data_IF_465953772735
#
_entry.id   IF_465953772735
#
_cell.length_a   1.000
_cell.length_b   1.000
_cell.length_c   1.000
_cell.angle_alpha   90.00
_cell.angle_beta   90.00
_cell.angle_gamma   90.00
#
_symmetry.space_group_name_H-M   'P 1'
#
loop_
_entity.id
_entity.type
_entity.pdbx_description
1 polymer ?
#
# COMPACT_ATOMS: atom_id res chain seq x y z
N UNK A 1 -0.28 85.04 6.48
CA UNK A 1 -0.54 83.56 6.93
C UNK A 1 0.02 82.70 6.04
N UNK A 2 0.71 81.62 7.04
CA UNK A 2 1.30 80.80 6.50
C UNK A 2 0.72 79.37 6.75
N UNK A 3 1.43 78.46 5.21
CA UNK A 3 1.46 76.93 5.50
C UNK A 3 -0.62 76.66 5.31
N UNK A 4 -0.08 75.12 4.18
CA UNK A 4 0.61 74.18 4.70
C UNK A 4 1.09 73.47 3.19
N UNK A 5 2.41 72.31 3.59
CA UNK A 5 3.08 71.75 2.45
C UNK A 5 2.01 70.51 1.68
N UNK A 6 2.30 70.35 0.43
CA UNK A 6 2.53 69.08 0.19
C UNK A 6 2.71 67.92 0.34
N UNK A 7 1.85 67.12 -0.56
CA UNK A 7 1.97 65.41 -0.71
C UNK A 7 2.34 64.87 -1.76
N UNK A 8 3.79 64.80 -1.61
CA UNK A 8 4.81 64.00 -2.70
C UNK A 8 4.68 62.33 -2.71
N UNK A 9 4.96 61.90 -3.80
CA UNK A 9 5.71 60.59 -4.16
C UNK A 9 4.65 59.13 -3.70
N UNK A 10 4.39 58.04 -4.47
CA UNK A 10 5.47 57.04 -5.30
C UNK A 10 5.29 56.66 -4.02
N UNK A 11 4.07 54.96 -3.96
CA UNK A 11 4.63 53.84 -3.50
C UNK A 11 3.68 53.17 -5.13
N UNK A 12 4.86 52.33 -5.65
CA UNK A 12 4.72 51.12 -6.24
C UNK A 12 4.96 49.97 -5.42
N UNK A 13 3.90 49.04 -5.98
CA UNK A 13 3.60 47.79 -5.39
C UNK A 13 3.26 46.68 -6.64
N UNK A 14 4.00 46.52 -7.00
CA UNK A 14 4.07 45.04 -8.02
C UNK A 14 4.25 43.97 -6.68
N UNK A 15 3.30 43.26 -6.89
CA UNK A 15 3.38 41.95 -5.91
C UNK A 15 2.24 41.10 -7.29
N UNK A 16 3.32 40.43 -7.71
CA UNK A 16 2.48 38.79 -8.66
C UNK A 16 2.93 38.11 -7.90
N UNK A 17 1.46 37.74 -7.09
CA UNK A 17 1.79 36.73 -6.36
C UNK A 17 1.21 35.50 -7.18
N UNK A 18 2.00 34.87 -7.82
CA UNK A 18 2.27 33.36 -9.06
C UNK A 18 2.37 32.27 -7.73
N UNK A 19 0.93 32.13 -7.17
CA UNK A 19 1.20 31.19 -6.15
C UNK A 19 1.33 29.49 -7.42
N UNK A 20 2.31 29.43 -7.64
CA UNK A 20 2.47 28.08 -7.89
C UNK A 20 3.13 27.33 -6.61
N UNK A 21 1.94 26.48 -6.21
CA UNK A 21 2.24 25.12 -5.09
C UNK A 21 1.85 23.68 -5.94
N UNK A 22 2.60 23.38 -7.34
CA UNK A 22 2.87 22.51 -7.67
C UNK A 22 3.76 21.22 -6.74
N UNK A 23 3.05 20.63 -6.29
CA UNK A 23 3.39 19.10 -5.66
C UNK A 23 2.22 18.54 -6.32
N UNK A 24 2.41 17.08 -6.39
CA UNK A 24 2.41 15.87 -6.60
C UNK A 24 2.64 15.29 -5.00
N UNK A 25 2.58 15.40 -4.01
CA UNK A 25 3.10 14.71 -3.09
C UNK A 25 2.83 13.30 -2.78
N UNK A 26 3.47 12.64 -3.71
CA UNK A 26 4.15 10.82 -3.25
C UNK A 26 5.00 11.16 -2.69
N UNK A 27 4.91 10.48 -1.60
CA UNK A 27 5.76 8.84 -1.64
C UNK A 27 5.93 8.44 0.51
N UNK A 28 5.20 7.35 0.16
CA UNK A 28 5.96 6.26 0.96
C UNK A 28 5.55 4.77 0.43
N UNK A 29 6.52 3.76 0.61
CA UNK A 29 6.61 2.46 0.45
C UNK A 29 7.53 1.96 1.33
N UNK A 30 6.87 0.05 1.71
CA UNK A 30 7.23 -0.57 2.18
C UNK A 30 6.54 -1.79 1.85
N UNK A 31 7.57 -3.07 0.49
CA UNK A 31 7.15 -3.84 0.00
C UNK A 31 7.97 -4.82 1.28
N UNK A 32 7.39 -5.84 2.02
CA UNK A 32 7.81 -6.49 3.06
C UNK A 32 7.30 -8.10 2.91
N UNK A 33 8.29 -9.00 3.24
CA UNK A 33 7.73 -10.26 3.25
C UNK A 33 7.07 -10.55 4.87
N UNK A 34 6.41 -10.26 5.19
CA UNK A 34 6.13 -9.98 6.55
C UNK A 34 4.20 -10.94 6.63
N UNK A 35 4.53 -11.74 7.54
CA UNK A 35 3.04 -12.57 7.97
C UNK A 35 1.88 -11.91 7.42
N UNK A 36 1.49 -12.77 6.53
CA UNK A 36 -0.25 -12.22 6.05
C UNK A 36 -1.40 -12.88 6.73
N UNK A 37 -1.70 -12.14 7.75
CA UNK A 37 -3.41 -12.37 8.42
C UNK A 37 -4.47 -12.24 7.63
N UNK A 38 -5.34 -13.03 7.76
CA UNK A 38 -6.49 -12.66 7.01
C UNK A 38 -7.32 -13.13 6.28
N UNK A 39 -6.11 -13.76 5.11
CA UNK A 39 -6.07 -14.54 3.99
C UNK A 39 -7.14 -16.26 3.74
N UNK A 40 -7.91 -16.53 3.62
CA UNK A 40 -9.28 -17.64 3.60
C UNK A 40 -7.93 -18.74 2.80
N UNK A 41 -7.53 -19.92 3.56
CA UNK A 41 -7.03 -20.81 2.82
C UNK A 41 -7.91 -22.13 2.54
N UNK A 42 -7.62 -23.27 2.04
CA UNK A 42 -8.20 -24.22 1.36
C UNK A 42 -7.26 -25.15 1.14
N UNK A 43 -7.43 -26.67 1.67
CA UNK A 43 -6.25 -27.81 1.09
C UNK A 43 -7.02 -29.41 1.67
N UNK A 44 -7.26 -29.75 0.63
CA UNK A 44 -8.25 -30.93 0.31
C UNK A 44 -9.52 -30.49 1.50
N UNK A 45 -9.75 -31.11 2.35
CA UNK A 45 -11.06 -31.26 3.98
C UNK A 45 -10.85 -29.88 4.69
N UNK A 46 -9.52 -29.20 4.35
CA UNK A 46 -8.85 -28.14 6.05
C UNK A 46 -9.38 -26.99 5.19
N UNK A 47 -9.65 -25.90 5.48
CA UNK A 47 -10.27 -24.78 5.35
C UNK A 47 -10.19 -23.73 7.25
N UNK A 48 -8.96 -22.30 6.35
CA UNK A 48 -9.12 -21.70 8.02
C UNK A 48 -9.00 -20.25 6.83
N UNK A 49 -8.36 -19.30 7.71
CA UNK A 49 -8.34 -18.20 8.13
C UNK A 49 -6.52 -17.86 8.39
N UNK A 50 -5.67 -17.55 7.84
CA UNK A 50 -4.42 -17.13 8.55
C UNK A 50 -4.14 -16.73 9.35
N UNK A 51 -3.40 -16.66 10.41
CA UNK A 51 -3.32 -15.73 11.61
C UNK A 51 -2.92 -14.45 12.12
N UNK A 52 -2.31 -14.10 13.15
CA UNK A 52 -1.90 -12.26 12.94
C UNK A 52 -0.05 -12.80 13.08
N UNK A 53 0.25 -14.20 12.93
CA UNK A 53 1.63 -14.82 12.30
C UNK A 53 1.94 -14.90 11.36
N UNK A 54 0.52 -14.70 10.42
CA UNK A 54 0.59 -15.30 8.99
C UNK A 54 0.55 -16.97 9.24
N UNK A 55 0.24 -17.88 10.30
CA UNK A 55 -0.20 -19.02 10.14
C UNK A 55 -1.14 -19.97 9.23
N UNK A 56 -0.86 -20.90 8.58
CA UNK A 56 -2.11 -21.76 8.30
C UNK A 56 -1.64 -23.24 8.22
N UNK A 57 -2.60 -23.67 8.47
CA UNK A 57 -2.35 -25.59 7.97
C UNK A 57 -2.57 -25.99 6.85
N UNK A 58 -1.81 -27.26 6.74
CA UNK A 58 -1.64 -28.02 4.95
C UNK A 58 -1.54 -29.15 5.14
N UNK A 59 -1.64 -30.15 4.52
CA UNK A 59 -1.51 -31.16 3.76
C UNK A 59 -0.09 -31.57 3.23
N UNK A 60 1.19 -32.19 3.63
CA UNK A 60 1.76 -32.39 3.17
C UNK A 60 1.79 -32.98 1.75
N UNK A 61 2.57 -32.41 0.78
CA UNK A 61 2.27 -32.71 -0.91
C UNK A 61 0.96 -32.57 -1.40
N UNK A 62 0.29 -31.88 -0.89
CA UNK A 62 -1.27 -30.96 -1.03
C UNK A 62 -0.81 -29.87 -1.59
N UNK A 63 -2.07 -29.31 -2.93
CA UNK A 63 -2.04 -27.92 -2.99
C UNK A 63 -2.75 -26.95 -1.63
N UNK A 64 -2.48 -25.90 -1.81
CA UNK A 64 -3.33 -24.50 -0.81
C UNK A 64 -3.61 -23.63 -1.85
N UNK A 65 -4.82 -23.58 -1.89
CA UNK A 65 -5.84 -22.43 -2.07
C UNK A 65 -5.44 -21.11 -1.48
N UNK A 66 -5.43 -20.23 -1.33
CA UNK A 66 -5.34 -19.02 -0.54
C UNK A 66 -6.37 -17.97 -1.25
N UNK A 67 -6.91 -17.17 -0.84
CA UNK A 67 -8.52 -16.45 -1.34
C UNK A 67 -8.71 -14.77 0.03
N UNK A 68 -8.73 -13.69 -0.98
CA UNK A 68 -9.10 -12.65 0.04
C UNK A 68 -10.21 -12.18 -0.87
N UNK A 69 -11.15 -11.39 0.04
CA UNK A 69 -12.33 -11.18 -0.67
C UNK A 69 -13.19 -11.50 -1.47
N UNK A 70 -12.99 -13.13 -1.42
CA UNK A 70 -14.19 -13.91 -2.07
C UNK A 70 -12.74 -14.36 -4.00
N UNK A 71 -11.87 -13.42 -4.22
CA UNK A 71 -11.03 -13.78 -5.15
C UNK A 71 -9.85 -14.66 -4.53
N UNK A 72 -9.94 -15.72 -5.55
CA UNK A 72 -8.86 -17.26 -5.85
C UNK A 72 -7.74 -16.86 -6.09
N UNK A 73 -6.28 -16.84 -5.44
CA UNK A 73 -5.27 -17.12 -5.84
C UNK A 73 -5.00 -18.14 -6.91
N UNK A 74 -4.11 -18.59 -7.98
CA UNK A 74 -3.24 -19.68 -8.24
C UNK A 74 -3.20 -20.73 -7.19
N UNK A 75 -3.59 -22.45 -6.70
CA UNK A 75 -2.87 -23.37 -6.09
C UNK A 75 -1.48 -23.00 -5.77
N UNK A 76 -1.38 -22.99 -4.82
CA UNK A 76 0.26 -23.44 -4.57
C UNK A 76 0.81 -24.47 -4.03
N UNK A 77 1.86 -24.84 -3.79
CA UNK A 77 2.14 -26.41 -3.21
C UNK A 77 2.17 -26.31 -1.55
N UNK A 78 1.67 -26.52 -0.52
CA UNK A 78 1.63 -26.20 0.70
C UNK A 78 3.00 -26.45 1.16
N UNK A 79 3.87 -25.59 1.54
CA UNK A 79 5.26 -25.76 1.86
C UNK A 79 5.40 -24.91 3.63
N UNK A 80 6.14 -24.84 4.40
CA UNK A 80 6.28 -24.20 5.81
C UNK A 80 6.68 -22.52 5.23
N UNK A 81 6.95 -22.30 4.52
CA UNK A 81 6.89 -21.07 3.72
C UNK A 81 5.91 -20.64 2.34
N UNK A 82 5.31 -20.35 2.39
CA UNK A 82 5.05 -19.65 1.24
C UNK A 82 4.50 -17.89 1.16
N UNK A 83 5.21 -17.36 0.11
CA UNK A 83 5.15 -15.83 -0.20
C UNK A 83 4.15 -15.29 -1.00
N UNK A 84 4.05 -14.03 -0.67
CA UNK A 84 2.88 -13.49 -2.08
C UNK A 84 3.46 -13.41 -3.42
N UNK A 85 4.50 -13.38 -3.63
CA UNK A 85 5.32 -13.85 -5.32
C UNK A 85 5.60 -15.24 -5.14
N UNK A 86 4.98 -16.27 -4.52
CA UNK A 86 4.31 -17.56 -4.83
C UNK A 86 2.77 -17.55 -5.41
N UNK A 87 1.72 -16.55 -4.63
CA UNK A 87 0.43 -16.87 -5.25
C UNK A 87 0.11 -16.11 -6.50
N UNK A 88 1.35 -15.51 -7.17
CA UNK A 88 1.03 -14.85 -8.19
C UNK A 88 1.70 -15.33 -9.05
N UNK A 89 2.83 -16.61 -9.37
CA UNK A 89 3.27 -16.99 -9.89
C UNK A 89 2.89 -18.53 -10.11
N UNK A 90 2.04 -19.18 -9.35
CA UNK A 90 1.37 -20.36 -8.74
C UNK A 90 2.26 -21.30 -8.46
N UNK A 91 4.09 -21.04 -8.55
CA UNK A 91 5.21 -21.64 -8.03
C UNK A 91 5.55 -21.46 -6.36
N UNK A 92 5.63 -22.57 -5.60
CA UNK A 92 6.11 -22.11 -4.23
C UNK A 92 7.41 -22.61 -3.88
N UNK A 93 7.89 -21.63 -3.46
CA UNK A 93 9.31 -22.01 -2.98
C UNK A 93 10.04 -23.15 -2.67
#
# INVERSE_FOLDING_TARGET
>A
MKNRSLSLSLITVAILSACGVGGTPLTTGIFVDAPVEGLSYATGSITGTTDASGRFSYTPGANVTFSFGGIAFPPVAGAAMVTPVDLVSGTGA
#
